data_IF_964116533076
#
_entry.id   IF_964116533076
#
_cell.length_a   1.000
_cell.length_b   1.000
_cell.length_c   1.000
_cell.angle_alpha   90.00
_cell.angle_beta   90.00
_cell.angle_gamma   90.00
#
_symmetry.space_group_name_H-M   'P 1'
#
loop_
_entity.id
_entity.type
_entity.pdbx_description
1 polymer ?
#
# COMPACT_ATOMS: atom_id res chain seq x y z
N UNK A 1 4.22 -12.18 -11.43
CA UNK A 1 5.12 -11.01 -11.78
C UNK A 1 5.37 -10.37 -12.63
N UNK A 2 5.52 -9.19 -12.70
CA UNK A 2 5.52 -7.82 -13.73
C UNK A 2 6.91 -7.57 -14.37
N UNK A 3 7.15 -7.70 -15.67
CA UNK A 3 8.91 -6.75 -16.00
C UNK A 3 8.55 -5.89 -16.61
N UNK A 4 9.01 -4.54 -16.60
CA UNK A 4 8.88 -3.02 -17.11
C UNK A 4 9.81 -2.21 -16.81
N UNK A 5 9.82 -0.63 -17.43
CA UNK A 5 10.72 -0.07 -17.25
C UNK A 5 10.11 1.13 -16.88
N UNK A 6 10.81 1.66 -15.73
CA UNK A 6 10.24 3.12 -15.34
C UNK A 6 11.59 4.32 -15.61
N UNK A 7 11.19 5.17 -16.32
CA UNK A 7 12.59 6.07 -16.72
C UNK A 7 13.98 5.62 -17.28
N UNK A 8 14.03 4.07 -18.04
CA UNK A 8 15.12 3.59 -18.73
C UNK A 8 15.85 2.97 -17.24
N UNK A 9 15.08 2.81 -16.63
CA UNK A 9 15.21 1.63 -15.50
C UNK A 9 14.49 0.31 -15.90
N UNK A 10 14.93 -0.52 -15.51
CA UNK A 10 14.05 -1.95 -15.34
C UNK A 10 13.65 -2.16 -14.00
N UNK A 11 12.50 -2.89 -13.69
CA UNK A 11 11.88 -3.07 -12.54
C UNK A 11 11.00 -4.36 -12.79
N UNK A 12 10.96 -5.09 -11.79
CA UNK A 12 10.24 -6.29 -11.38
C UNK A 12 9.39 -5.93 -10.31
N UNK A 13 8.18 -6.11 -10.29
CA UNK A 13 7.53 -6.40 -9.80
C UNK A 13 6.75 -7.61 -8.95
N UNK A 14 6.72 -8.32 -8.30
CA UNK A 14 6.47 -9.42 -7.45
C UNK A 14 5.36 -8.90 -6.53
N UNK A 15 3.96 -9.90 -6.60
CA UNK A 15 3.07 -9.23 -5.59
C UNK A 15 2.37 -10.55 -5.23
N UNK A 16 2.59 -10.89 -3.72
CA UNK A 16 2.47 -11.94 -3.51
C UNK A 16 1.40 -11.33 -2.41
N UNK A 17 -0.01 -12.61 -2.24
CA UNK A 17 -1.21 -12.03 -0.97
C UNK A 17 -1.13 -13.66 -0.66
N UNK A 18 -0.66 -13.41 0.72
CA UNK A 18 -0.40 -14.52 1.54
C UNK A 18 -1.96 -14.59 2.34
N UNK A 19 -2.32 -16.55 2.64
CA UNK A 19 -3.04 -16.63 3.03
C UNK A 19 -3.14 -16.61 4.90
N UNK A 20 -4.29 -16.44 5.36
CA UNK A 20 -4.51 -15.96 7.02
C UNK A 20 -3.78 -16.95 7.52
N UNK A 21 -3.76 -17.96 7.40
CA UNK A 21 -2.77 -19.24 8.20
C UNK A 21 -2.02 -19.61 7.51
N UNK A 22 -0.70 -19.97 8.49
CA UNK A 22 0.44 -20.42 7.59
C UNK A 22 1.06 -19.44 6.70
N UNK A 23 1.15 -18.20 6.90
CA UNK A 23 1.82 -17.36 6.05
C UNK A 23 2.68 -17.21 5.64
N UNK A 24 3.62 -17.33 7.03
CA UNK A 24 5.26 -17.38 6.93
C UNK A 24 5.74 -18.35 6.39
N UNK A 25 5.16 -19.68 6.08
CA UNK A 25 5.47 -20.87 5.66
C UNK A 25 5.19 -20.46 4.07
N UNK A 26 3.99 -19.90 3.68
CA UNK A 26 3.51 -19.47 2.16
C UNK A 26 4.78 -18.63 1.47
N UNK A 27 4.85 -17.65 2.08
CA UNK A 27 5.77 -16.86 1.81
C UNK A 27 7.04 -17.24 1.56
N UNK A 28 7.96 -18.34 2.42
CA UNK A 28 8.89 -18.90 2.44
C UNK A 28 9.11 -19.56 1.11
N UNK A 29 8.02 -19.81 0.82
CA UNK A 29 8.18 -21.09 -0.20
C UNK A 29 7.83 -20.61 -1.28
N UNK A 30 6.94 -19.28 -1.68
CA UNK A 30 6.99 -18.64 -2.37
C UNK A 30 8.32 -17.77 -3.06
N UNK A 31 8.97 -17.27 -2.03
CA UNK A 31 10.38 -16.65 -2.47
C UNK A 31 11.30 -17.89 -2.75
N UNK A 32 11.09 -18.36 -2.09
CA UNK A 32 12.41 -19.91 -2.49
C UNK A 32 12.32 -20.43 -3.70
N UNK A 33 11.14 -20.46 -4.59
CA UNK A 33 10.59 -20.67 -6.03
C UNK A 33 10.84 -20.02 -6.96
N UNK A 34 10.80 -18.85 -6.49
CA UNK A 34 11.17 -17.38 -7.14
C UNK A 34 13.03 -16.97 -7.21
N UNK A 35 13.17 -17.69 -5.90
CA UNK A 35 14.66 -17.22 -5.77
C UNK A 35 16.09 -16.90 -7.25
N UNK A 36 15.50 -17.28 -7.74
CA UNK A 36 16.75 -17.46 -9.62
C UNK A 36 16.05 -16.25 -10.65
N UNK A 37 14.48 -15.54 -10.14
CA UNK A 37 14.22 -14.42 -10.43
C UNK A 37 14.35 -12.97 -9.91
N UNK A 38 14.82 -13.11 -8.53
CA UNK A 38 14.57 -11.82 -7.95
C UNK A 38 16.16 -11.45 -8.02
N UNK A 39 16.29 -10.21 -8.80
CA UNK A 39 17.33 -9.59 -8.66
C UNK A 39 17.53 -8.23 -7.75
N UNK A 40 18.37 -7.48 -8.35
CA UNK A 40 18.41 -6.20 -7.73
C UNK A 40 17.30 -4.88 -7.89
N UNK A 41 16.69 -5.41 -9.08
CA UNK A 41 16.00 -4.22 -9.56
C UNK A 41 14.39 -4.82 -9.04
N UNK A 42 14.09 -6.27 -8.58
CA UNK A 42 12.98 -6.38 -7.89
C UNK A 42 12.18 -6.26 -7.17
N UNK A 43 11.20 -5.35 -6.73
CA UNK A 43 10.20 -5.68 -5.50
C UNK A 43 9.40 -6.46 -5.22
N UNK A 44 9.29 -6.53 -4.15
CA UNK A 44 8.07 -8.28 -3.35
C UNK A 44 7.23 -6.94 -3.27
N UNK A 45 6.02 -7.12 -3.42
CA UNK A 45 4.95 -6.08 -2.75
C UNK A 45 3.50 -6.95 -2.69
N UNK A 46 3.19 -6.61 -1.23
CA UNK A 46 1.68 -7.06 -1.86
C UNK A 46 1.11 -7.53 0.22
N UNK A 47 0.66 -8.17 0.30
CA UNK A 47 -0.36 -8.68 1.78
C UNK A 47 0.16 -9.73 2.28
N UNK A 48 1.17 -9.41 2.96
CA UNK A 48 2.05 -10.56 4.12
C UNK A 48 0.98 -11.50 5.01
N UNK A 49 -0.08 -11.41 5.45
CA UNK A 49 -0.79 -11.51 6.57
C UNK A 49 -0.44 -11.69 7.57
N UNK A 50 1.13 -11.49 7.96
CA UNK A 50 1.94 -11.78 9.08
C UNK A 50 2.55 -10.38 9.37
N UNK A 51 2.96 -10.08 10.42
CA UNK A 51 3.91 -9.35 11.22
C UNK A 51 5.41 -9.81 11.09
N UNK A 52 6.27 -9.23 10.59
CA UNK A 52 8.29 -9.56 10.65
C UNK A 52 8.78 -8.84 11.80
N UNK A 53 8.28 -8.18 12.46
CA UNK A 53 8.66 -7.26 13.39
C UNK A 53 7.72 -7.43 14.74
N UNK A 54 7.92 -7.24 16.22
CA UNK A 54 6.97 -6.85 17.06
C UNK A 54 6.35 -5.63 17.23
N UNK A 55 7.57 -4.83 16.61
CA UNK A 55 6.71 -3.34 16.38
C UNK A 55 5.81 -3.11 15.11
N UNK A 56 5.10 -4.12 14.47
CA UNK A 56 4.44 -4.71 13.25
C UNK A 56 2.86 -4.63 14.16
N UNK A 57 2.93 -4.80 15.18
CA UNK A 57 1.06 -4.99 16.03
C UNK A 57 1.25 -3.98 16.97
N UNK A 58 0.24 -3.49 17.01
CA UNK A 58 -0.07 -2.99 18.61
C UNK A 58 -0.44 -3.66 19.77
N UNK A 59 -0.81 -5.28 19.52
CA UNK A 59 -0.58 -6.49 20.74
C UNK A 59 0.46 -6.55 20.78
N UNK A 60 1.13 -6.78 22.30
CA UNK A 60 2.21 -7.34 22.70
C UNK A 60 2.11 -9.14 22.80
N UNK A 61 2.15 -10.03 21.21
CA UNK A 61 2.26 -11.39 21.09
C UNK A 61 4.04 -11.48 21.13
N UNK A 62 4.01 -13.06 21.37
CA UNK A 62 4.86 -13.65 21.55
C UNK A 62 5.27 -13.69 19.37
N UNK A 63 6.91 -13.49 19.30
CA UNK A 63 7.43 -14.25 17.72
C UNK A 63 7.28 -15.59 18.02
N UNK A 64 6.55 -15.87 16.77
CA UNK A 64 6.56 -16.98 16.79
C UNK A 64 7.68 -17.61 15.42
N UNK A 65 8.18 -18.97 15.73
CA UNK A 65 9.50 -20.34 15.16
C UNK A 65 9.26 -19.51 13.83
N UNK A 66 7.92 -19.65 13.19
CA UNK A 66 7.93 -19.64 11.81
C UNK A 66 8.36 -18.30 11.44
N UNK A 67 7.70 -17.02 11.59
CA UNK A 67 7.61 -15.71 11.60
C UNK A 67 9.51 -15.60 11.64
N UNK A 68 10.05 -16.18 12.53
CA UNK A 68 11.43 -16.43 12.75
C UNK A 68 12.47 -16.58 11.38
N UNK A 69 11.80 -18.02 11.38
CA UNK A 69 12.45 -18.61 10.03
C UNK A 69 12.47 -17.88 8.72
N UNK A 70 10.97 -17.28 8.29
CA UNK A 70 10.81 -16.18 7.70
C UNK A 70 11.56 -14.86 7.30
N UNK A 71 12.50 -14.61 8.40
CA UNK A 71 13.22 -13.11 8.26
C UNK A 71 14.53 -14.25 8.08
N UNK A 72 15.06 -15.03 8.65
CA UNK A 72 16.06 -15.63 8.45
C UNK A 72 15.79 -16.05 6.49
N UNK A 73 15.37 -16.56 6.16
CA UNK A 73 15.05 -16.94 4.53
C UNK A 73 15.11 -15.68 3.91
N UNK A 74 13.81 -14.26 4.43
CA UNK A 74 14.93 -12.82 3.97
C UNK A 74 16.05 -12.10 3.93
N UNK A 75 16.84 -12.51 5.06
CA UNK A 75 18.22 -12.52 5.35
C UNK A 75 18.86 -13.38 4.27
N UNK A 76 18.70 -14.31 3.91
CA UNK A 76 19.62 -15.01 2.67
C UNK A 76 19.69 -14.76 1.79
N UNK A 77 18.13 -14.34 1.58
CA UNK A 77 18.20 -13.99 0.07
C UNK A 77 18.31 -11.84 -0.46
N UNK A 78 19.25 -11.35 1.08
CA UNK A 78 19.31 -9.90 0.77
C UNK A 78 18.09 -9.03 0.67
N UNK A 79 16.71 -9.59 1.18
CA UNK A 79 16.05 -9.03 1.43
C UNK A 79 15.57 -8.14 2.45
N UNK A 80 15.40 -7.12 2.36
CA UNK A 80 14.34 -6.13 3.31
C UNK A 80 13.32 -5.37 3.47
N UNK A 81 12.49 -5.48 4.55
CA UNK A 81 11.05 -4.57 4.66
C UNK A 81 11.79 -2.93 4.58
N UNK A 82 11.40 -2.67 3.01
CA UNK A 82 12.01 -1.12 2.71
C UNK A 82 11.45 -0.12 3.73
N UNK A 83 10.07 -0.16 4.05
CA UNK A 83 9.64 0.73 5.24
C UNK A 83 10.47 0.47 6.64
N UNK A 84 10.71 -0.49 7.02
CA UNK A 84 11.57 -0.71 8.73
C UNK A 84 12.81 -0.20 8.47
N UNK A 85 13.27 0.25 6.90
CA UNK A 85 14.53 0.56 7.03
C UNK A 85 14.61 2.00 7.10
N UNK A 86 13.78 2.99 6.64
CA UNK A 86 13.83 4.33 6.33
C UNK A 86 12.50 4.51 7.55
N UNK A 87 11.75 3.91 8.10
CA UNK A 87 11.50 4.49 9.74
C UNK A 87 11.92 2.78 10.28
N UNK A 88 12.85 3.20 11.57
CA UNK A 88 13.22 2.24 11.95
C UNK A 88 12.34 2.05 13.39
N UNK A 89 11.85 3.27 14.06
CA UNK A 89 11.64 3.01 15.26
C UNK A 89 9.80 3.61 15.35
N UNK A 90 8.95 3.73 14.29
CA UNK A 90 8.10 3.96 14.04
C UNK A 90 7.11 3.36 13.91
N UNK A 91 6.18 3.32 14.79
CA UNK A 91 4.74 1.95 14.74
C UNK A 91 3.38 2.78 13.98
N UNK A 92 3.45 2.51 12.37
CA UNK A 92 2.62 2.65 11.80
C UNK A 92 1.81 1.49 11.00
N UNK A 93 0.75 1.49 11.07
CA UNK A 93 -0.11 0.13 11.12
C UNK A 93 -0.26 0.28 9.19
N UNK A 94 -1.12 -0.62 9.02
CA UNK A 94 -1.51 -0.84 7.19
C UNK A 94 -2.90 -1.54 7.12
N UNK A 95 -3.51 -1.90 8.41
CA UNK A 95 -4.50 -2.81 8.86
C UNK A 95 -5.31 -2.47 10.23
N UNK A 96 -5.96 -2.69 10.16
CA UNK A 96 -7.06 -2.78 11.11
C UNK A 96 -7.92 -3.49 11.36
N UNK A 97 -8.08 -4.38 12.31
CA UNK A 97 -8.44 -5.80 12.97
C UNK A 97 -9.47 -5.06 14.28
N UNK A 98 -11.14 -5.14 13.38
CA UNK A 98 -12.17 -4.81 14.14
C UNK A 98 -12.52 -5.76 15.31
N UNK A 99 -12.56 -7.21 14.83
CA UNK A 99 -12.96 -7.98 15.82
C UNK A 99 -11.39 -8.42 17.00
N UNK A 100 -10.78 -7.30 16.87
CA UNK A 100 -9.55 -7.93 17.90
C UNK A 100 -9.24 -6.22 18.23
N UNK A 101 -9.57 -5.10 17.93
CA UNK A 101 -9.41 -3.87 18.45
C UNK A 101 -7.76 -3.97 18.37
N UNK A 102 -6.92 -4.36 17.45
CA UNK A 102 -5.32 -4.26 17.42
C UNK A 102 -5.20 -3.86 15.33
N UNK A 103 -4.04 -3.14 15.53
CA UNK A 103 -3.73 -2.60 14.46
C UNK A 103 -2.38 -3.41 14.07
N UNK A 104 -1.97 -4.08 12.69
CA UNK A 104 -0.59 -4.70 12.49
C UNK A 104 -0.33 -3.90 10.77
N UNK A 105 0.74 -4.26 10.42
CA UNK A 105 1.41 -3.63 9.42
C UNK A 105 1.51 -5.51 8.88
N UNK A 106 0.39 -5.42 7.83
CA UNK A 106 0.86 -7.18 6.76
C UNK A 106 1.14 -6.37 5.31
N UNK A 107 1.01 -5.70 5.24
CA UNK A 107 1.38 -4.96 3.70
C UNK A 107 2.66 -4.55 3.73
N UNK A 108 3.26 -5.15 2.38
CA UNK A 108 4.59 -4.64 2.02
C UNK A 108 5.10 -4.53 0.97
N UNK A 109 6.53 -4.17 1.42
CA UNK A 109 7.27 -3.81 0.12
C UNK A 109 8.77 -4.19 0.73
N UNK A 110 9.11 -5.41 -0.21
CA UNK A 110 10.45 -5.74 0.48
C UNK A 110 11.08 -5.22 -1.22
N UNK A 111 12.89 -5.47 -0.92
CA UNK A 111 14.10 -5.38 -2.06
C UNK A 111 14.80 -5.51 -1.20
N UNK A 112 15.79 -5.10 -2.25
CA UNK A 112 17.24 -5.69 -2.13
C UNK A 112 18.03 -4.45 -1.14
N UNK A 113 18.60 -4.59 -0.14
CA UNK A 113 19.73 -3.59 0.42
C UNK A 113 20.55 -2.66 -0.40
N UNK A 114 20.98 -3.06 -1.62
CA UNK A 114 22.04 -2.70 -2.59
C UNK A 114 21.11 -1.17 -3.60
N UNK A 115 19.49 -1.45 -3.42
CA UNK A 115 19.15 -0.37 -4.39
C UNK A 115 17.87 0.68 -3.25
N UNK A 116 18.71 0.37 -2.13
CA UNK A 116 18.18 1.68 -1.29
C UNK A 116 17.86 2.91 -1.17
N UNK A 117 19.91 3.58 -2.12
CA UNK A 117 20.09 4.34 -2.58
C UNK A 117 19.00 4.81 -4.17
N UNK A 118 18.25 4.19 -4.35
CA UNK A 118 17.47 4.46 -5.73
C UNK A 118 15.81 5.12 -4.93
N UNK A 119 16.14 4.87 -3.85
CA UNK A 119 14.35 5.41 -2.91
C UNK A 119 14.80 6.70 -2.49
N UNK A 120 13.42 7.28 -2.25
CA UNK A 120 13.61 8.70 -1.56
C UNK A 120 12.47 8.80 -0.76
N UNK A 121 11.42 8.09 -0.73
CA UNK A 121 10.70 8.03 0.72
C UNK A 121 10.02 6.61 0.33
N UNK A 122 9.62 6.38 1.19
CA UNK A 122 8.29 5.31 1.63
C UNK A 122 7.29 6.39 2.91
N UNK A 123 5.80 5.47 2.71
CA UNK A 123 4.99 6.46 3.82
C UNK A 123 3.99 4.94 3.37
N UNK A 124 2.76 5.67 4.24
CA UNK A 124 2.14 4.92 5.05
C UNK A 124 0.31 5.74 4.72
N UNK A 125 -0.23 5.71 3.88
CA UNK A 125 -1.45 6.66 3.12
C UNK A 125 -2.31 5.93 4.16
N UNK A 126 -3.06 6.72 4.58
CA UNK A 126 -4.75 6.46 5.29
C UNK A 126 -5.46 6.57 4.51
N UNK A 127 -6.32 5.11 4.29
CA UNK A 127 -7.73 5.35 3.40
C UNK A 127 -9.03 5.33 3.98
N UNK A 128 -9.48 6.07 3.94
CA UNK A 128 -11.38 6.51 4.40
C UNK A 128 -12.07 5.50 3.55
N UNK A 129 -11.77 4.74 3.04
CA UNK A 129 -12.29 3.72 1.90
C UNK A 129 -12.59 2.63 2.19
N UNK A 130 -11.48 1.90 3.14
CA UNK A 130 -11.04 0.66 3.57
C UNK A 130 -10.55 0.62 4.96
N UNK A 131 -10.69 -0.32 5.74
CA UNK A 131 -9.72 -0.82 6.63
C UNK A 131 -8.12 -0.86 6.22
N UNK A 132 -7.86 -1.06 5.49
CA UNK A 132 -6.57 -1.08 4.47
C UNK A 132 -6.19 0.15 3.93
N UNK A 133 -4.62 0.69 5.06
CA UNK A 133 -4.11 1.83 4.58
C UNK A 133 -3.24 1.31 3.23
N UNK A 134 -2.59 2.26 2.25
CA UNK A 134 -1.88 2.25 0.98
C UNK A 134 -0.64 2.46 1.43
N UNK A 135 0.19 1.18 1.29
CA UNK A 135 2.13 2.05 0.93
C UNK A 135 2.55 2.18 0.43
N UNK A 136 2.56 3.81 -0.01
CA UNK A 136 3.40 4.11 -1.11
C UNK A 136 5.22 4.38 -1.10
N UNK A 137 5.11 4.30 -2.56
CA UNK A 137 7.10 4.27 -2.41
C UNK A 137 7.50 5.39 -3.55
N UNK A 138 8.35 6.17 -3.19
CA UNK A 138 9.04 7.43 -4.18
C UNK A 138 10.39 6.81 -4.79
N UNK A 139 10.35 6.88 -6.39
CA UNK A 139 11.95 6.65 -6.79
C UNK A 139 12.48 7.98 -6.64
N UNK A 140 13.98 7.75 -6.73
CA UNK A 140 15.12 9.08 -7.43
C UNK A 140 14.59 8.89 -8.48
N UNK A 141 14.52 9.66 -9.53
CA UNK A 141 15.25 9.68 -10.81
C UNK A 141 16.46 10.03 -11.04
N UNK A 142 16.72 8.84 -12.52
CA UNK A 142 17.75 8.95 -12.59
C UNK A 142 18.43 10.22 -13.04
N UNK A 143 19.96 10.71 -12.54
CA UNK A 143 20.14 12.38 -13.06
C UNK A 143 20.77 11.77 -14.42
N UNK A 144 19.75 12.43 -15.24
CA UNK A 144 20.16 12.48 -16.44
C UNK A 144 21.40 13.53 -16.84
N UNK A 145 22.24 12.97 -16.87
CA UNK A 145 24.05 14.06 -17.14
C UNK A 145 23.25 14.61 -18.87
N UNK A 146 22.88 15.61 -18.91
CA UNK A 146 22.55 16.91 -20.21
C UNK A 146 21.01 16.67 -20.83
N UNK A 147 20.04 16.67 -19.83
CA UNK A 147 18.61 16.39 -20.03
C UNK A 147 18.08 17.88 -20.03
N UNK A 148 17.80 18.75 -20.97
CA UNK A 148 17.37 20.18 -20.79
C UNK A 148 15.87 20.15 -19.86
N UNK A 149 15.55 20.88 -18.64
CA UNK A 149 14.58 20.02 -17.98
C UNK A 149 12.99 20.25 -18.53
N UNK A 150 12.22 19.19 -18.96
CA UNK A 150 11.29 19.01 -19.16
C UNK A 150 10.52 19.18 -18.04
N UNK A 151 9.74 20.45 -17.59
CA UNK A 151 8.51 20.33 -16.77
C UNK A 151 7.79 19.48 -16.67
N UNK A 152 8.05 18.71 -15.31
CA UNK A 152 7.07 17.44 -15.01
C UNK A 152 5.89 17.92 -14.64
N UNK A 153 5.01 17.43 -14.95
CA UNK A 153 3.82 17.62 -14.66
C UNK A 153 3.60 16.44 -13.40
N UNK A 154 3.26 17.48 -12.36
CA UNK A 154 2.79 17.12 -11.32
C UNK A 154 1.66 16.27 -10.79
N UNK A 155 1.44 15.01 -10.52
CA UNK A 155 0.45 14.19 -10.42
C UNK A 155 -0.43 15.68 -9.43
N UNK A 156 -1.23 15.90 -9.64
CA UNK A 156 -2.33 17.23 -8.76
C UNK A 156 -2.62 16.35 -8.07
N UNK A 157 -2.46 16.06 -6.74
CA UNK A 157 -3.37 15.92 -5.21
C UNK A 157 -4.35 17.35 -5.29
N UNK A 158 -5.04 17.86 -6.61
CA UNK A 158 -5.67 19.27 -6.43
C UNK A 158 -7.53 18.46 -6.47
N UNK A 159 -7.53 17.45 -6.43
CA UNK A 159 -8.33 16.93 -6.48
C UNK A 159 -9.27 17.15 -4.65
N UNK A 160 -8.48 16.42 -3.37
CA UNK A 160 -8.05 16.63 -2.44
C UNK A 160 -8.03 18.43 -1.71
N UNK A 161 -7.59 18.98 -2.77
CA UNK A 161 -7.81 20.23 -2.42
C UNK A 161 -8.63 21.17 -2.93
N UNK A 162 -9.60 20.76 -3.79
CA UNK A 162 -11.06 21.42 -4.12
C UNK A 162 -11.90 21.21 -3.08
N UNK A 163 -12.23 22.39 -2.40
CA UNK A 163 -12.79 22.61 -1.53
C UNK A 163 -14.45 22.60 -2.03
N UNK A 164 -15.02 22.50 -3.18
CA UNK A 164 -16.01 22.18 -3.59
C UNK A 164 -16.27 20.41 -4.13
N UNK A 165 -15.07 20.13 -4.23
CA UNK A 165 -15.55 18.22 -4.55
C UNK A 165 -15.79 17.96 -3.35
N UNK A 166 -14.42 18.27 -2.47
CA UNK A 166 -14.30 17.58 -0.93
C UNK A 166 -16.19 17.97 -0.14
N UNK A 167 -16.66 19.06 -0.51
CA UNK A 167 -18.17 19.18 0.14
C UNK A 167 -19.33 18.67 -1.14
N UNK A 168 -19.15 18.50 -1.55
CA UNK A 168 -19.93 17.31 -2.51
C UNK A 168 -20.39 15.96 -2.03
N UNK A 169 -18.80 15.55 -1.97
CA UNK A 169 -18.42 14.20 -1.47
C UNK A 169 -19.36 13.98 -0.19
N UNK A 170 -18.78 14.90 1.03
CA UNK A 170 -19.14 15.10 2.50
C UNK A 170 -21.31 14.90 2.52
N UNK A 171 -21.69 15.87 1.19
CA UNK A 171 -23.14 16.13 1.11
C UNK A 171 -23.53 14.59 0.80
N UNK A 172 -22.88 13.63 -0.19
CA UNK A 172 -23.73 12.63 -0.70
C UNK A 172 -23.35 11.28 0.50
N UNK A 173 -22.32 11.25 1.25
CA UNK A 173 -21.78 10.59 2.37
C UNK A 173 -23.22 10.68 3.24
N UNK A 174 -23.46 11.89 3.51
CA UNK A 174 -24.33 12.83 4.66
C UNK A 174 -26.17 11.78 4.30
N UNK A 175 -26.15 12.36 3.16
CA UNK A 175 -27.14 12.12 2.37
C UNK A 175 -27.80 9.94 2.16
N UNK A 176 -26.46 9.46 2.00
CA UNK A 176 -26.10 8.13 2.49
C UNK A 176 -26.58 7.61 3.46
N UNK A 177 -26.18 7.84 4.33
CA UNK A 177 -26.31 7.48 5.78
C UNK A 177 -27.67 8.16 6.52
N UNK A 178 -28.26 9.24 5.85
CA UNK A 178 -29.78 9.74 6.58
C UNK A 178 -30.51 8.90 6.25
N UNK A 179 -30.34 7.90 4.36
CA UNK A 179 -31.05 7.72 3.55
C UNK A 179 -31.56 5.68 3.80
N UNK A 180 -30.46 5.39 4.38
CA UNK A 180 -29.80 4.32 4.81
C UNK A 180 -29.81 3.95 6.56
N UNK A 181 -30.32 4.50 7.04
CA UNK A 181 -30.46 4.62 8.85
C UNK A 181 -31.33 3.67 8.90
N UNK A 182 -32.04 2.06 8.82
CA UNK A 182 -32.99 1.77 9.06
C UNK A 182 -32.43 0.57 10.36
N UNK A 183 -32.91 0.63 11.16
CA UNK A 183 -33.17 -0.23 12.65
C UNK A 183 -32.24 -1.73 12.81
N UNK A 184 -32.66 -2.09 11.61
CA UNK A 184 -32.14 -3.81 10.88
C UNK A 184 -30.88 -4.26 10.31
N UNK A 185 -30.21 -3.34 10.17
CA UNK A 185 -28.99 -3.02 9.36
C UNK A 185 -27.57 -3.42 10.43
N UNK A 186 -27.22 -4.56 9.86
CA UNK A 186 -25.76 -4.76 10.38
C UNK A 186 -24.61 -3.94 9.95
N UNK A 187 -23.97 -3.46 10.44
CA UNK A 187 -22.89 -1.75 10.06
C UNK A 187 -22.22 -2.08 9.34
N UNK A 188 -22.16 -3.38 8.69
CA UNK A 188 -21.01 -3.54 7.63
C UNK A 188 -21.84 -3.50 6.07
N UNK A 189 -23.16 -3.93 6.12
CA UNK A 189 -23.99 -3.89 4.95
C UNK A 189 -24.05 -2.55 4.46
N UNK A 190 -24.62 -1.22 5.33
CA UNK A 190 -24.00 0.02 4.79
C UNK A 190 -23.13 0.65 4.46
N UNK A 191 -22.06 0.31 4.52
CA UNK A 191 -20.58 0.56 4.26
C UNK A 191 -20.09 0.09 3.09
N UNK A 192 -20.25 -0.97 2.68
CA UNK A 192 -19.80 -1.66 1.08
C UNK A 192 -20.95 -0.83 0.18
N UNK A 193 -22.13 -0.47 0.38
CA UNK A 193 -22.96 -0.04 -0.15
C UNK A 193 -22.32 1.26 -0.60
N UNK A 194 -22.19 2.30 0.76
CA UNK A 194 -21.39 3.75 0.61
C UNK A 194 -20.39 3.65 -0.60
N UNK A 195 -19.72 2.44 -0.11
CA UNK A 195 -18.21 2.33 -1.31
C UNK A 195 -18.70 2.54 -2.63
N UNK A 196 -19.46 1.46 -2.85
CA UNK A 196 -19.97 1.36 -4.84
C UNK A 196 -20.56 2.62 -4.96
N UNK A 197 -21.38 3.51 -4.24
CA UNK A 197 -22.00 4.63 -4.51
C UNK A 197 -21.09 5.72 -5.16
N UNK A 198 -20.36 5.83 -3.76
CA UNK A 198 -18.99 7.04 -3.78
C UNK A 198 -17.96 6.54 -4.90
N UNK A 199 -17.74 5.22 -5.13
CA UNK A 199 -16.80 4.86 -5.99
C UNK A 199 -17.36 5.54 -7.59
N UNK A 200 -18.49 4.94 -7.78
CA UNK A 200 -19.12 5.59 -9.03
C UNK A 200 -19.25 7.34 -9.37
N UNK A 201 -19.71 8.13 -8.20
CA UNK A 201 -18.90 9.64 -7.88
C UNK A 201 -17.48 9.89 -8.31
N UNK A 202 -17.10 9.31 -7.60
CA UNK A 202 -15.67 9.89 -7.75
C UNK A 202 -15.23 9.54 -9.14
N UNK A 203 -15.60 8.64 -10.07
CA UNK A 203 -14.89 8.23 -11.50
C UNK A 203 -15.41 9.72 -11.99
N UNK A 204 -17.12 9.94 -11.67
CA UNK A 204 -17.36 11.11 -12.62
C UNK A 204 -17.08 12.35 -12.30
N UNK A 205 -16.47 13.09 -11.04
CA UNK A 205 -15.84 13.91 -10.92
C UNK A 205 -14.77 13.97 -11.39
N UNK A 206 -13.75 13.17 -11.74
CA UNK A 206 -12.38 12.84 -12.18
C UNK A 206 -12.35 13.44 -13.33
N UNK A 207 -13.00 12.78 -14.13
CA UNK A 207 -13.80 12.95 -15.15
C UNK A 207 -14.21 13.79 -16.30
N UNK A 208 -15.02 14.81 -14.87
CA UNK A 208 -15.29 16.21 -14.87
C UNK A 208 -13.87 17.00 -14.93
N UNK A 209 -13.26 16.90 -14.11
CA UNK A 209 -11.71 17.74 -13.84
C UNK A 209 -11.22 17.73 -15.29
N UNK A 210 -10.60 16.15 -15.82
CA UNK A 210 -9.84 15.95 -16.67
C UNK A 210 -10.72 16.70 -17.86
N UNK A 211 -11.62 16.80 -17.97
CA UNK A 211 -12.24 17.65 -19.44
C UNK A 211 -11.71 19.54 -19.07
N UNK A 212 -11.85 19.15 -17.81
CA UNK A 212 -11.94 21.08 -17.75
C UNK A 212 -10.27 21.36 -17.66
N UNK A 213 -9.31 20.70 -17.58
CA UNK A 213 -8.25 20.79 -17.68
C UNK A 213 -7.36 20.87 -19.24
N UNK A 214 -8.29 20.51 -19.79
CA UNK A 214 -8.09 20.21 -21.68
C UNK A 214 -8.40 21.47 -22.20
N UNK A 215 -9.19 22.37 -22.08
CA UNK A 215 -9.85 23.74 -22.29
C UNK A 215 -8.91 24.60 -21.48
#
# INVERSE_FOLDING_TARGET
MIKGSIQEEDITIVNIYAPNIGAPQYIRQTLTDIKGEIDSNTRIIGDFNTTLTPMDRSSKEKFNEETQALNDALGEMDLICIFRTFHPNEEEYTFFSSAHGTFSRIDRILGRKSNLSKLKKIEIISSIFSDDNAVRIYMLPKKKKNAKKHKHMKTNNTFLNNQQGTEEIKREIKKFLETNDNENTTTQNPWDAAKAVLRGKFIAVQSYLKKQEKH
#
